data_IF_582611557494
#
_entry.id   IF_582611557494
#
_cell.length_a   1.000
_cell.length_b   1.000
_cell.length_c   1.000
_cell.angle_alpha   90.00
_cell.angle_beta   90.00
_cell.angle_gamma   90.00
#
_symmetry.space_group_name_H-M   'P 1'
#
loop_
_entity.id
_entity.type
_entity.pdbx_description
1 polymer ?
#
# COMPACT_ATOMS: atom_id res chain seq x y z
N UNK A 1 -38.93 -17.13 -13.03
CA UNK A 1 -37.24 -16.56 -13.12
C UNK A 1 -36.37 -17.12 -11.45
N UNK A 2 -37.05 -18.00 -11.32
CA UNK A 2 -36.44 -18.85 -10.09
C UNK A 2 -35.58 -20.65 -10.76
N UNK A 3 -35.07 -20.69 -9.80
CA UNK A 3 -33.91 -21.80 -9.72
C UNK A 3 -35.05 -22.90 -10.01
N UNK A 4 -34.93 -23.86 -11.07
CA UNK A 4 -35.38 -25.07 -10.97
C UNK A 4 -34.90 -26.10 -10.44
N UNK A 5 -35.63 -27.00 -9.35
CA UNK A 5 -34.49 -27.87 -8.53
C UNK A 5 -33.99 -28.86 -9.60
N UNK A 6 -35.58 -29.42 -10.50
CA UNK A 6 -35.74 -30.60 -11.25
C UNK A 6 -36.13 -30.12 -12.63
N UNK A 7 -35.60 -30.22 -13.18
CA UNK A 7 -36.37 -29.94 -14.77
C UNK A 7 -36.92 -31.65 -15.85
N UNK A 8 -37.89 -32.08 -15.75
CA UNK A 8 -38.52 -33.33 -16.01
C UNK A 8 -39.42 -33.23 -17.30
N UNK A 9 -39.17 -33.77 -18.23
CA UNK A 9 -40.54 -33.80 -19.37
C UNK A 9 -40.25 -35.05 -20.43
N UNK A 10 -41.49 -35.34 -21.18
CA UNK A 10 -41.66 -36.04 -22.15
C UNK A 10 -41.86 -35.51 -23.60
N UNK A 11 -41.24 -36.37 -24.31
CA UNK A 11 -40.80 -35.41 -25.85
C UNK A 11 -41.66 -36.88 -26.70
N UNK A 12 -43.83 -36.57 -26.60
CA UNK A 12 -43.83 -37.74 -27.56
C UNK A 12 -43.65 -37.87 -29.05
N UNK A 13 -44.30 -38.76 -29.19
CA UNK A 13 -44.68 -38.66 -31.43
C UNK A 13 -43.24 -38.48 -32.22
N UNK A 14 -42.32 -38.74 -31.49
CA UNK A 14 -40.80 -39.17 -32.54
C UNK A 14 -40.43 -40.54 -32.48
N UNK A 15 -40.03 -40.71 -33.72
CA UNK A 15 -39.72 -42.41 -33.78
C UNK A 15 -38.40 -42.60 -33.19
N UNK A 16 -38.51 -42.91 -31.95
CA UNK A 16 -37.32 -43.26 -31.20
C UNK A 16 -36.34 -44.25 -31.65
N UNK A 17 -37.25 -45.06 -32.42
CA UNK A 17 -36.38 -46.51 -32.72
C UNK A 17 -35.25 -46.41 -33.61
N UNK A 18 -35.01 -45.12 -34.40
CA UNK A 18 -34.97 -44.69 -35.81
C UNK A 18 -34.20 -43.43 -35.69
N UNK A 19 -34.53 -42.68 -34.81
CA UNK A 19 -34.03 -41.03 -34.78
C UNK A 19 -33.14 -40.86 -33.48
N UNK A 20 -32.71 -39.89 -33.04
CA UNK A 20 -32.01 -39.82 -31.65
C UNK A 20 -31.66 -38.03 -31.82
N UNK A 21 -32.59 -37.85 -30.12
CA UNK A 21 -32.20 -36.74 -29.49
C UNK A 21 -31.46 -36.51 -28.77
N UNK A 22 -30.65 -35.22 -28.86
CA UNK A 22 -29.74 -34.38 -28.04
C UNK A 22 -30.29 -33.48 -27.15
N UNK A 23 -29.90 -33.21 -25.99
CA UNK A 23 -30.22 -32.21 -24.97
C UNK A 23 -29.26 -31.16 -24.70
N UNK A 24 -29.44 -29.98 -25.35
CA UNK A 24 -28.65 -28.81 -24.93
C UNK A 24 -28.68 -28.13 -23.38
N UNK A 25 -27.58 -27.77 -22.48
CA UNK A 25 -28.32 -26.78 -21.55
C UNK A 25 -27.30 -25.88 -21.18
N UNK A 26 -26.36 -25.86 -22.22
CA UNK A 26 -25.32 -24.87 -22.80
C UNK A 26 -24.13 -25.33 -21.76
N UNK A 27 -22.77 -24.70 -22.04
CA UNK A 27 -21.83 -25.42 -21.77
C UNK A 27 -21.10 -25.18 -20.53
N UNK A 28 -21.91 -24.88 -19.74
CA UNK A 28 -21.40 -24.77 -17.61
C UNK A 28 -22.68 -25.41 -17.22
N UNK A 29 -23.90 -25.64 -17.61
CA UNK A 29 -24.96 -25.93 -16.74
C UNK A 29 -25.21 -27.69 -16.70
N UNK A 30 -25.81 -27.99 -15.52
CA UNK A 30 -25.65 -29.54 -15.19
C UNK A 30 -26.43 -30.20 -16.93
N UNK A 31 -25.69 -31.13 -17.09
CA UNK A 31 -26.43 -31.86 -18.32
C UNK A 31 -27.56 -32.07 -17.95
N UNK A 32 -28.19 -32.60 -18.99
CA UNK A 32 -29.57 -32.87 -19.35
C UNK A 32 -29.26 -34.47 -19.55
N UNK A 33 -30.29 -35.32 -19.09
CA UNK A 33 -30.15 -36.38 -19.45
C UNK A 33 -31.48 -37.00 -20.25
N UNK A 34 -30.99 -37.77 -21.26
CA UNK A 34 -31.63 -38.23 -22.50
C UNK A 34 -32.18 -39.41 -22.32
N UNK A 35 -33.25 -40.58 -21.80
CA UNK A 35 -33.82 -41.65 -22.30
C UNK A 35 -34.71 -42.12 -23.25
N UNK A 36 -34.55 -42.88 -23.85
CA UNK A 36 -35.69 -43.62 -24.99
C UNK A 36 -37.02 -44.05 -24.08
N UNK A 37 -38.19 -43.74 -24.43
CA UNK A 37 -39.35 -44.11 -23.95
C UNK A 37 -39.79 -45.39 -25.22
N UNK A 38 -40.83 -45.46 -25.07
CA UNK A 38 -42.00 -46.18 -26.05
C UNK A 38 -42.28 -45.63 -27.61
N UNK A 39 -42.69 -43.99 -26.93
CA UNK A 39 -43.57 -43.17 -28.16
C UNK A 39 -42.51 -41.79 -28.25
N UNK A 40 -41.43 -42.20 -27.68
CA UNK A 40 -40.60 -41.08 -27.70
C UNK A 40 -38.95 -40.86 -27.01
N UNK A 41 -38.87 -39.63 -26.02
CA UNK A 41 -37.83 -39.29 -25.21
C UNK A 41 -38.26 -38.74 -23.58
N UNK A 42 -37.61 -39.32 -22.75
CA UNK A 42 -37.72 -38.91 -21.40
C UNK A 42 -36.61 -37.74 -21.20
N UNK A 43 -36.77 -36.41 -20.95
CA UNK A 43 -35.57 -35.41 -20.68
C UNK A 43 -35.66 -35.17 -19.44
N UNK A 44 -34.67 -34.83 -18.65
CA UNK A 44 -34.45 -34.56 -17.02
C UNK A 44 -33.33 -33.83 -17.09
N UNK A 45 -33.09 -32.73 -15.87
CA UNK A 45 -31.68 -32.49 -15.49
C UNK A 45 -32.09 -31.52 -13.88
N UNK A 46 -31.40 -32.36 -13.09
CA UNK A 46 -31.08 -31.46 -11.42
C UNK A 46 -30.65 -29.74 -11.35
N UNK A 47 -31.14 -28.74 -10.95
CA UNK A 47 -30.55 -27.69 -10.52
C UNK A 47 -30.23 -27.05 -11.75
N UNK A 48 -31.38 -26.82 -12.77
CA UNK A 48 -31.39 -26.17 -13.48
C UNK A 48 -31.19 -24.81 -13.22
N UNK A 49 -30.04 -23.30 -13.43
CA UNK A 49 -30.07 -22.48 -13.18
C UNK A 49 -31.49 -21.48 -13.59
N UNK A 50 -31.23 -20.23 -13.23
CA UNK A 50 -32.03 -19.11 -13.05
C UNK A 50 -31.89 -18.85 -14.49
N UNK A 51 -32.75 -18.30 -15.69
CA UNK A 51 -32.12 -17.97 -17.14
C UNK A 51 -31.68 -18.93 -17.96
N UNK A 52 -31.70 -20.22 -17.52
CA UNK A 52 -31.03 -21.41 -18.48
C UNK A 52 -31.86 -21.34 -19.33
N UNK A 53 -31.23 -21.98 -20.70
CA UNK A 53 -32.00 -22.24 -22.06
C UNK A 53 -31.69 -23.70 -21.90
N UNK A 54 -32.85 -24.31 -22.59
CA UNK A 54 -32.68 -25.66 -22.88
C UNK A 54 -32.75 -25.93 -24.68
N UNK A 55 -31.97 -26.08 -25.42
CA UNK A 55 -32.03 -26.68 -26.85
C UNK A 55 -32.26 -28.41 -26.99
N UNK A 56 -33.29 -28.45 -27.44
CA UNK A 56 -33.25 -29.85 -28.21
C UNK A 56 -33.00 -29.74 -29.73
N UNK A 57 -32.38 -30.76 -30.21
CA UNK A 57 -31.79 -31.51 -31.22
C UNK A 57 -32.29 -32.89 -31.61
N UNK A 58 -32.88 -33.05 -32.77
CA UNK A 58 -33.26 -34.73 -32.95
C UNK A 58 -33.28 -34.12 -34.49
N UNK A 59 -33.11 -35.77 -34.72
CA UNK A 59 -33.24 -35.91 -36.15
C UNK A 59 -34.00 -37.91 -36.39
N UNK A 60 -34.99 -37.37 -37.73
CA UNK A 60 -35.33 -38.90 -37.51
C UNK A 60 -36.08 -39.09 -39.30
N UNK A 61 -35.75 -40.55 -39.42
CA UNK A 61 -36.22 -40.58 -40.86
C UNK A 61 -37.13 -39.59 -41.16
N UNK A 62 -37.21 -39.17 -42.87
CA UNK A 62 -38.10 -38.51 -43.37
C UNK A 62 -39.32 -39.72 -43.72
N UNK A 63 -40.30 -39.34 -42.93
CA UNK A 63 -41.93 -40.39 -43.59
C UNK A 63 -42.80 -39.31 -44.48
N UNK A 64 -43.00 -40.79 -45.10
CA UNK A 64 -44.23 -39.98 -46.46
C UNK A 64 -45.30 -38.61 -46.09
N UNK A 65 -46.01 -39.09 -44.90
CA UNK A 65 -46.30 -37.85 -44.31
C UNK A 65 -45.58 -36.39 -44.26
N UNK A 66 -44.77 -36.61 -43.80
CA UNK A 66 -43.44 -35.21 -43.69
C UNK A 66 -43.34 -34.54 -45.03
N UNK A 67 -43.16 -35.49 -46.15
CA UNK A 67 -43.20 -35.10 -47.27
C UNK A 67 -44.43 -34.48 -47.76
N UNK A 68 -45.37 -35.00 -47.52
CA UNK A 68 -45.98 -34.21 -48.38
C UNK A 68 -47.24 -33.09 -47.33
N UNK A 69 -46.65 -32.50 -46.29
CA UNK A 69 -47.05 -31.61 -45.95
C UNK A 69 -46.14 -30.57 -46.55
N UNK A 70 -47.14 -29.74 -47.29
CA UNK A 70 -46.30 -27.77 -47.87
C UNK A 70 -45.89 -27.33 -47.05
N UNK A 71 -45.44 -27.18 -45.57
CA UNK A 71 -45.28 -26.27 -44.77
C UNK A 71 -43.80 -26.25 -44.43
N UNK A 72 -42.90 -27.97 -44.77
CA UNK A 72 -41.58 -27.96 -44.67
C UNK A 72 -40.84 -27.90 -45.90
N UNK A 73 -39.65 -27.56 -45.82
CA UNK A 73 -38.62 -27.29 -46.72
C UNK A 73 -37.58 -28.25 -46.13
N UNK A 74 -38.07 -28.57 -48.22
CA UNK A 74 -36.99 -29.73 -48.47
C UNK A 74 -35.70 -29.66 -48.79
N UNK A 75 -34.81 -29.22 -47.41
CA UNK A 75 -33.33 -29.21 -48.49
C UNK A 75 -32.77 -30.80 -49.06
N UNK A 76 -32.12 -30.65 -50.33
CA UNK A 76 -31.61 -31.58 -50.82
C UNK A 76 -29.96 -31.47 -50.38
N UNK A 77 -29.69 -33.11 -49.32
CA UNK A 77 -28.60 -33.25 -49.14
C UNK A 77 -28.57 -34.07 -47.83
N UNK A 78 -27.32 -34.60 -47.62
CA UNK A 78 -27.28 -35.00 -46.39
C UNK A 78 -27.36 -34.74 -45.11
N UNK A 79 -28.49 -34.31 -44.74
CA UNK A 79 -28.59 -33.62 -43.08
C UNK A 79 -28.43 -34.24 -42.01
N UNK A 80 -28.47 -35.43 -41.93
CA UNK A 80 -28.02 -36.52 -41.03
C UNK A 80 -26.59 -35.83 -40.76
N UNK A 81 -25.80 -36.05 -41.30
CA UNK A 81 -24.03 -35.94 -41.55
C UNK A 81 -23.76 -34.68 -40.95
N UNK A 82 -24.59 -33.64 -41.45
CA UNK A 82 -24.55 -32.44 -41.41
C UNK A 82 -24.57 -31.89 -39.83
N UNK A 83 -25.75 -32.84 -39.42
CA UNK A 83 -26.55 -32.52 -38.05
C UNK A 83 -25.40 -33.71 -37.17
N UNK A 84 -24.88 -34.68 -37.15
CA UNK A 84 -24.07 -35.50 -36.29
C UNK A 84 -23.02 -34.50 -36.40
N UNK A 85 -21.80 -33.78 -37.53
CA UNK A 85 -21.26 -33.28 -37.51
C UNK A 85 -20.76 -32.00 -36.60
N UNK A 86 -22.49 -31.01 -36.53
CA UNK A 86 -22.87 -29.75 -35.70
C UNK A 86 -22.88 -30.43 -34.11
N UNK A 87 -23.38 -31.59 -34.52
CA UNK A 87 -23.23 -32.31 -32.54
C UNK A 87 -22.30 -32.63 -32.01
N UNK A 88 -21.56 -33.08 -32.83
CA UNK A 88 -19.93 -33.56 -32.50
C UNK A 88 -19.58 -32.42 -31.66
N UNK A 89 -19.00 -30.93 -32.81
CA UNK A 89 -18.75 -29.76 -32.40
C UNK A 89 -19.17 -29.48 -31.39
N UNK A 90 -20.21 -29.37 -30.91
CA UNK A 90 -21.14 -28.72 -29.76
C UNK A 90 -20.17 -29.54 -28.38
N UNK A 91 -20.78 -30.84 -28.64
CA UNK A 91 -19.76 -31.55 -27.55
C UNK A 91 -17.91 -31.56 -27.38
N UNK A 92 -17.13 -31.15 -28.39
CA UNK A 92 -16.25 -31.13 -28.55
C UNK A 92 -15.56 -29.78 -27.76
N UNK A 93 -16.12 -28.76 -28.16
CA UNK A 93 -16.15 -27.68 -27.60
C UNK A 93 -16.99 -26.99 -25.78
N UNK A 94 -18.25 -27.99 -25.78
CA UNK A 94 -18.46 -27.91 -24.10
C UNK A 94 -17.73 -28.83 -23.35
N UNK A 95 -16.71 -29.77 -24.13
CA UNK A 95 -15.68 -30.34 -23.07
C UNK A 95 -14.75 -29.80 -23.37
N UNK A 96 -14.43 -29.15 -24.61
CA UNK A 96 -12.91 -27.76 -24.13
C UNK A 96 -13.30 -26.65 -23.11
N UNK A 97 -13.75 -25.83 -23.51
CA UNK A 97 -14.57 -25.11 -22.20
C UNK A 97 -14.90 -25.22 -20.71
N UNK A 98 -15.44 -26.31 -20.29
CA UNK A 98 -15.54 -26.87 -19.12
C UNK A 98 -13.78 -27.29 -18.35
N UNK A 99 -13.63 -28.09 -19.65
CA UNK A 99 -11.98 -28.62 -19.33
C UNK A 99 -10.88 -27.12 -18.95
N UNK A 100 -10.95 -26.19 -20.11
CA UNK A 100 -10.07 -24.64 -19.73
C UNK A 100 -10.65 -24.25 -18.24
N UNK A 101 -11.76 -23.90 -18.62
CA UNK A 101 -12.42 -23.23 -17.31
C UNK A 101 -12.00 -23.55 -16.00
N UNK A 102 -12.72 -24.97 -15.93
CA UNK A 102 -12.85 -25.62 -14.97
C UNK A 102 -12.09 -26.28 -14.07
N UNK A 103 -10.42 -26.75 -14.96
CA UNK A 103 -10.02 -27.19 -14.22
C UNK A 103 -8.27 -26.31 -14.78
N UNK A 104 -8.03 -26.32 -15.97
CA UNK A 104 -6.71 -25.61 -16.65
C UNK A 104 -6.42 -24.20 -15.68
N UNK A 105 -7.75 -23.62 -15.49
CA UNK A 105 -7.40 -22.15 -15.09
C UNK A 105 -7.10 -21.81 -14.08
N UNK A 106 -8.29 -22.57 -12.98
CA UNK A 106 -7.96 -22.58 -11.57
C UNK A 106 -6.52 -23.10 -11.27
N UNK A 107 -6.45 -24.04 -11.50
CA UNK A 107 -4.64 -24.56 -11.77
C UNK A 107 -3.65 -24.14 -11.99
N UNK A 108 -3.47 -23.22 -13.33
CA UNK A 108 -3.11 -22.31 -13.51
C UNK A 108 -2.81 -21.00 -12.55
N UNK A 109 -3.75 -20.50 -12.53
CA UNK A 109 -4.06 -19.28 -11.67
C UNK A 109 -3.16 -19.35 -9.94
N UNK A 110 -3.28 -21.15 -9.42
CA UNK A 110 -3.19 -21.40 -7.91
C UNK A 110 -1.34 -21.41 -8.34
N UNK A 111 -1.27 -21.97 -9.51
CA UNK A 111 0.32 -21.89 -9.48
C UNK A 111 0.77 -20.37 -9.67
N UNK A 112 0.33 -19.46 -10.75
CA UNK A 112 0.64 -18.05 -10.82
C UNK A 112 0.81 -17.45 -9.27
N UNK A 113 0.00 -17.40 -8.61
CA UNK A 113 -0.54 -17.39 -7.32
C UNK A 113 0.63 -17.30 -6.15
N UNK A 114 1.35 -18.61 -5.95
CA UNK A 114 2.34 -18.82 -5.68
C UNK A 114 3.69 -19.16 -6.15
N UNK A 115 4.12 -18.67 -7.47
CA UNK A 115 4.86 -18.13 -7.82
C UNK A 115 5.19 -16.64 -7.85
N UNK A 116 4.02 -16.12 -8.23
CA UNK A 116 4.18 -15.05 -7.45
C UNK A 116 4.50 -14.27 -6.30
N UNK A 117 4.19 -15.14 -5.09
CA UNK A 117 5.11 -14.78 -4.08
C UNK A 117 6.83 -15.03 -3.43
N UNK A 118 7.31 -16.22 -4.35
CA UNK A 118 8.61 -16.03 -4.08
C UNK A 118 9.82 -14.90 -4.42
N UNK A 119 9.35 -13.99 -5.53
CA UNK A 119 9.81 -12.56 -5.66
C UNK A 119 9.56 -11.83 -4.28
N UNK A 120 8.43 -11.85 -4.14
CA UNK A 120 8.02 -11.14 -3.13
C UNK A 120 8.61 -11.41 -1.53
N UNK A 121 8.66 -12.59 -1.29
CA UNK A 121 9.33 -13.12 -0.26
C UNK A 121 10.49 -12.80 -0.15
N UNK A 122 11.34 -12.90 -1.07
CA UNK A 122 12.96 -12.48 -1.53
C UNK A 122 12.72 -11.27 -1.60
N UNK A 123 12.35 -10.45 -2.09
CA UNK A 123 12.42 -9.06 -1.52
C UNK A 123 12.15 -8.64 -0.32
N UNK A 124 11.14 -8.83 0.46
CA UNK A 124 10.81 -8.91 1.60
C UNK A 124 12.17 -8.74 2.61
N UNK A 125 12.50 -10.16 2.75
CA UNK A 125 13.88 -10.90 3.33
C UNK A 125 15.28 -10.19 2.45
N UNK A 126 15.30 -9.57 1.58
CA UNK A 126 16.84 -8.55 1.23
C UNK A 126 16.52 -7.20 1.78
N UNK A 127 15.18 -6.52 1.70
CA UNK A 127 15.13 -5.41 2.35
C UNK A 127 14.89 -4.73 3.79
N UNK A 128 14.59 -5.87 4.46
CA UNK A 128 14.34 -6.33 6.10
C UNK A 128 15.18 -5.35 6.39
N UNK A 129 15.03 -4.51 7.60
CA UNK A 129 15.67 -3.69 8.49
C UNK A 129 16.35 -4.62 9.84
N UNK A 130 17.59 -4.71 9.83
CA UNK A 130 17.93 -5.86 10.82
C UNK A 130 18.05 -4.52 12.03
N UNK A 131 17.62 -5.06 13.25
CA UNK A 131 17.80 -4.38 14.42
C UNK A 131 17.93 -5.01 15.68
N UNK A 132 19.05 -4.40 16.54
CA UNK A 132 19.39 -4.89 17.90
C UNK A 132 18.86 -5.51 18.71
N UNK A 133 18.65 -6.48 19.71
CA UNK A 133 18.33 -6.62 20.82
C UNK A 133 17.81 -5.49 21.43
N UNK A 134 16.62 -4.99 22.48
CA UNK A 134 16.62 -3.97 22.82
C UNK A 134 17.25 -4.14 24.53
N UNK A 135 17.67 -5.30 24.94
CA UNK A 135 18.62 -5.58 25.91
C UNK A 135 20.45 -4.76 26.05
N UNK A 136 20.16 -4.89 24.77
CA UNK A 136 21.76 -3.86 24.26
C UNK A 136 21.76 -2.51 24.36
N UNK A 137 22.84 -2.29 24.94
CA UNK A 137 22.59 -0.95 25.43
C UNK A 137 23.91 0.23 25.47
N UNK A 138 23.75 1.22 25.13
CA UNK A 138 25.42 1.92 25.00
C UNK A 138 25.16 3.14 26.01
N UNK A 139 26.17 3.49 27.01
CA UNK A 139 25.73 4.22 28.04
C UNK A 139 26.07 6.17 27.95
N UNK A 140 26.69 6.40 26.39
CA UNK A 140 27.35 7.23 25.67
C UNK A 140 27.02 7.49 24.43
N UNK A 141 26.66 8.60 23.77
CA UNK A 141 26.18 8.61 22.40
C UNK A 141 27.67 7.70 21.60
N UNK A 142 27.46 7.45 20.47
CA UNK A 142 28.34 7.20 19.57
C UNK A 142 29.51 8.16 18.87
N UNK A 143 28.54 9.20 19.07
CA UNK A 143 29.15 10.42 18.47
C UNK A 143 28.05 12.07 19.14
N UNK A 144 29.28 12.77 19.10
CA UNK A 144 28.72 13.94 19.84
C UNK A 144 27.79 15.32 18.64
N UNK A 145 26.96 14.40 18.23
CA UNK A 145 26.40 14.99 16.57
C UNK A 145 25.04 16.24 16.94
N UNK A 146 25.00 17.34 16.60
CA UNK A 146 24.09 17.81 16.81
C UNK A 146 22.33 17.48 16.63
N UNK A 147 21.18 17.48 17.46
CA UNK A 147 19.99 16.94 16.95
C UNK A 147 19.83 16.81 15.72
N UNK A 148 19.87 18.14 14.64
CA UNK A 148 18.78 18.02 13.30
C UNK A 148 19.77 17.07 12.76
N UNK A 149 21.34 17.29 12.70
CA UNK A 149 21.95 16.48 11.70
C UNK A 149 22.20 14.77 11.88
N UNK A 150 21.88 14.96 13.21
CA UNK A 150 21.78 13.24 13.36
C UNK A 150 20.04 12.91 13.17
N UNK A 151 19.08 13.81 13.86
CA UNK A 151 18.04 13.19 13.02
C UNK A 151 17.56 12.83 11.36
N UNK A 152 18.01 13.72 10.52
CA UNK A 152 18.47 13.79 8.92
C UNK A 152 19.58 12.33 8.57
N UNK A 153 20.16 12.09 9.45
CA UNK A 153 21.20 11.46 8.76
C UNK A 153 20.74 9.82 9.58
N UNK A 154 20.21 9.73 10.54
CA UNK A 154 19.76 8.38 11.21
C UNK A 154 18.01 8.50 10.68
N UNK A 155 17.15 9.31 10.81
CA UNK A 155 16.16 9.08 10.68
C UNK A 155 15.49 9.78 9.62
N UNK A 156 16.18 10.00 8.23
CA UNK A 156 15.68 10.55 7.09
C UNK A 156 14.83 12.07 7.37
N UNK A 157 15.18 13.00 8.32
CA UNK A 157 14.28 14.19 7.88
C UNK A 157 14.64 14.81 7.18
N UNK A 158 12.47 15.25 6.65
CA UNK A 158 12.15 15.97 5.62
C UNK A 158 11.94 17.43 6.03
N UNK A 159 12.56 18.42 6.05
CA UNK A 159 12.87 19.43 6.68
C UNK A 159 11.51 20.41 5.82
N UNK A 160 11.05 20.38 4.54
CA UNK A 160 10.12 20.90 4.06
C UNK A 160 8.71 20.31 4.27
N UNK A 161 8.63 19.30 4.84
CA UNK A 161 7.20 18.40 5.43
C UNK A 161 7.20 18.36 6.79
N UNK A 162 8.39 18.61 7.26
CA UNK A 162 8.35 18.71 8.84
C UNK A 162 8.29 17.31 9.36
N UNK A 163 9.33 16.11 8.53
CA UNK A 163 8.43 15.01 9.00
C UNK A 163 9.49 13.94 8.95
N UNK A 164 9.49 13.36 10.04
CA UNK A 164 10.40 12.20 10.30
C UNK A 164 9.97 10.69 9.79
N UNK A 165 10.73 10.44 8.61
CA UNK A 165 9.96 9.42 7.76
C UNK A 165 10.16 8.31 8.57
N UNK A 166 11.32 7.88 8.76
CA UNK A 166 11.55 6.43 8.87
C UNK A 166 10.94 5.98 10.47
N UNK A 167 10.77 6.73 11.53
CA UNK A 167 10.81 6.50 12.81
C UNK A 167 9.03 6.32 13.29
N UNK A 168 8.81 5.68 13.91
CA UNK A 168 7.43 5.31 14.33
C UNK A 168 7.60 5.20 15.55
N UNK A 169 8.24 5.61 16.34
CA UNK A 169 8.43 5.64 17.53
C UNK A 169 8.04 7.28 18.11
N UNK A 170 8.85 7.96 19.74
CA UNK A 170 8.05 8.84 19.88
C UNK A 170 9.01 9.91 19.47
N UNK A 171 9.37 9.93 18.04
CA UNK A 171 10.35 11.14 17.72
C UNK A 171 9.39 11.73 16.90
N UNK A 172 9.32 13.07 17.24
CA UNK A 172 8.29 14.32 16.67
C UNK A 172 9.50 15.39 16.29
N UNK A 173 8.81 15.90 15.91
CA UNK A 173 9.53 17.00 14.89
C UNK A 173 9.65 18.46 15.81
N UNK A 174 8.78 18.69 16.83
CA UNK A 174 8.80 19.51 18.41
C UNK A 174 9.96 18.92 19.13
N UNK A 175 10.01 17.72 19.68
CA UNK A 175 10.99 17.48 20.34
C UNK A 175 12.39 17.31 19.84
N UNK A 176 12.33 17.77 18.78
CA UNK A 176 13.79 17.74 17.94
C UNK A 176 14.08 19.02 17.68
N UNK A 177 13.06 20.25 17.64
CA UNK A 177 13.39 21.64 17.86
C UNK A 177 13.86 21.72 19.12
N UNK A 178 13.22 21.96 20.11
CA UNK A 178 13.41 21.35 21.66
C UNK A 178 14.90 20.65 21.74
N UNK A 179 14.95 19.89 21.50
CA UNK A 179 16.50 19.23 21.28
C UNK A 179 17.36 19.97 20.99
N UNK A 180 17.44 20.93 19.97
CA UNK A 180 18.03 21.57 19.39
C UNK A 180 18.29 22.95 19.85
N UNK A 181 17.58 23.48 20.55
CA UNK A 181 17.56 24.63 21.59
C UNK A 181 18.25 24.49 22.56
N UNK A 182 17.43 22.87 23.64
CA UNK A 182 18.83 22.33 24.33
C UNK A 182 20.21 22.55 24.51
N UNK A 183 20.86 21.69 23.53
CA UNK A 183 21.76 21.89 22.43
C UNK A 183 22.92 23.09 22.49
N UNK A 184 22.03 23.72 22.02
CA UNK A 184 22.33 25.25 21.87
C UNK A 184 22.61 25.81 22.75
N UNK A 185 21.94 25.36 24.17
CA UNK A 185 21.76 26.23 25.46
C UNK A 185 22.87 25.60 26.72
N UNK A 186 23.09 24.51 26.12
CA UNK A 186 24.05 23.09 26.43
C UNK A 186 25.82 23.57 26.18
N UNK A 187 25.67 24.21 25.15
CA UNK A 187 27.05 24.94 24.14
C UNK A 187 27.41 26.24 24.90
N UNK A 188 26.56 26.74 25.08
CA UNK A 188 26.41 28.40 25.70
C UNK A 188 26.05 29.30 25.05
N UNK A 189 25.91 28.90 23.72
CA UNK A 189 25.63 30.01 22.69
C UNK A 189 23.79 30.66 22.56
N UNK A 190 22.98 29.96 23.85
CA UNK A 190 21.48 30.33 23.71
C UNK A 190 21.73 30.56 25.28
N UNK A 191 21.02 31.19 26.17
CA UNK A 191 20.50 30.99 27.58
C UNK A 191 18.97 30.94 27.53
N UNK A 192 18.55 30.55 28.54
CA UNK A 192 16.54 30.74 28.88
C UNK A 192 17.04 31.09 30.41
N UNK A 193 15.96 31.93 30.31
CA UNK A 193 16.01 32.93 31.59
C UNK A 193 14.28 32.91 31.92
N UNK A 194 14.23 32.51 33.23
CA UNK A 194 12.90 32.66 34.18
C UNK A 194 12.38 33.99 34.44
N UNK A 195 12.00 34.60 34.16
CA UNK A 195 11.13 36.15 34.48
C UNK A 195 9.69 36.20 35.64
N UNK A 196 9.43 36.84 35.65
CA UNK A 196 7.75 36.98 36.16
C UNK A 196 7.07 37.15 34.96
N UNK A 197 7.30 37.92 33.77
CA UNK A 197 6.25 38.08 32.55
C UNK A 197 6.96 36.36 31.46
N UNK A 198 7.25 35.52 31.67
CA UNK A 198 7.45 34.03 31.71
C UNK A 198 9.04 33.89 31.13
N UNK A 199 9.37 32.70 30.14
CA UNK A 199 10.30 32.19 29.72
C UNK A 199 11.20 32.86 28.67
N UNK A 200 12.57 33.66 28.64
CA UNK A 200 13.16 34.28 27.55
C UNK A 200 14.59 33.48 27.06
N UNK A 201 13.82 33.67 25.99
CA UNK A 201 15.55 32.84 25.22
C UNK A 201 16.05 34.14 24.43
N UNK A 202 17.59 34.03 25.31
CA UNK A 202 18.62 34.75 24.61
C UNK A 202 20.00 34.42 23.73
N UNK A 203 20.26 35.12 22.61
CA UNK A 203 21.34 34.66 21.84
C UNK A 203 22.41 35.39 22.64
N UNK A 204 23.52 34.72 22.59
CA UNK A 204 24.74 35.16 23.49
C UNK A 204 25.53 35.28 22.72
N UNK A 205 26.18 34.13 21.95
CA UNK A 205 27.04 34.96 20.66
C UNK A 205 27.27 33.45 19.46
N UNK A 206 27.21 33.56 18.73
CA UNK A 206 27.33 32.96 17.25
C UNK A 206 28.05 32.44 17.18
N UNK A 207 29.49 32.18 17.63
CA UNK A 207 30.80 31.59 17.68
C UNK A 207 30.89 30.13 17.67
N UNK A 208 31.77 29.25 16.86
CA UNK A 208 31.35 28.12 16.45
C UNK A 208 30.32 27.04 16.13
N UNK A 209 29.14 28.09 15.35
CA UNK A 209 28.40 27.71 15.44
C UNK A 209 28.32 27.59 13.67
N UNK A 210 27.53 26.23 13.24
CA UNK A 210 27.58 25.73 11.79
C UNK A 210 26.31 26.61 11.02
N UNK A 211 26.75 26.72 9.79
CA UNK A 211 25.70 27.65 8.89
C UNK A 211 24.22 27.15 9.12
N UNK A 212 23.41 25.48 9.11
CA UNK A 212 22.41 25.08 9.54
C UNK A 212 22.22 25.84 10.91
N UNK A 213 23.26 25.93 12.19
CA UNK A 213 22.59 26.51 13.42
C UNK A 213 22.62 27.80 13.51
N UNK A 214 23.43 28.86 12.57
CA UNK A 214 22.68 30.03 12.48
C UNK A 214 21.65 30.53 11.88
N UNK A 215 21.04 29.37 10.73
CA UNK A 215 19.81 29.50 10.06
C UNK A 215 18.79 28.70 11.09
N UNK A 216 18.77 28.19 11.75
CA UNK A 216 18.10 27.52 12.76
C UNK A 216 17.79 28.72 13.73
N UNK A 217 18.54 29.52 14.21
CA UNK A 217 18.77 30.87 15.31
C UNK A 217 17.83 31.65 14.63
N UNK A 218 18.25 31.76 13.36
CA UNK A 218 17.56 33.25 12.04
C UNK A 218 16.17 33.19 12.30
N UNK A 219 15.64 31.67 12.10
CA UNK A 219 14.46 31.20 12.06
C UNK A 219 13.48 31.27 13.53
N UNK A 220 14.49 31.26 14.68
CA UNK A 220 13.75 31.78 16.01
C UNK A 220 13.68 32.92 16.17
N UNK A 221 14.60 33.53 16.20
CA UNK A 221 14.88 35.34 16.64
C UNK A 221 14.48 36.22 15.88
N UNK A 222 14.38 36.01 13.97
CA UNK A 222 13.78 36.68 13.18
C UNK A 222 14.70 38.05 12.94
N UNK A 223 15.53 38.62 13.89
CA UNK A 223 16.60 39.67 13.67
C UNK A 223 16.64 40.10 15.22
N UNK A 224 15.77 39.70 15.95
CA UNK A 224 16.06 40.03 17.64
C UNK A 224 16.91 39.29 18.25
N UNK A 225 17.83 39.46 19.56
CA UNK A 225 18.57 38.84 20.06
C UNK A 225 17.95 38.48 21.61
N UNK A 226 16.65 38.52 21.55
CA UNK A 226 16.07 38.11 23.06
C UNK A 226 14.35 38.07 22.57
N UNK A 227 14.12 36.63 22.48
CA UNK A 227 12.92 36.49 22.68
C UNK A 227 11.85 36.02 23.55
N UNK A 228 10.57 35.74 24.06
CA UNK A 228 10.04 35.00 24.81
C UNK A 228 9.72 33.56 23.85
N UNK A 229 9.53 32.56 24.77
CA UNK A 229 9.51 31.45 24.02
C UNK A 229 7.67 31.20 23.75
N UNK A 230 7.24 31.81 23.84
CA UNK A 230 5.75 31.81 23.55
C UNK A 230 5.49 32.41 21.69
N UNK A 231 6.92 33.48 21.49
CA UNK A 231 6.80 34.09 20.48
C UNK A 231 7.73 32.93 18.81
N UNK A 232 8.68 31.72 19.86
CA UNK A 232 9.81 31.30 19.01
C UNK A 232 8.86 30.75 17.89
N UNK A 233 9.19 31.07 16.16
CA UNK A 233 8.72 31.02 14.85
C UNK A 233 7.82 32.04 14.99
N UNK A 234 7.94 32.90 15.39
CA UNK A 234 6.16 34.18 15.18
C UNK A 234 6.32 34.37 13.75
N UNK A 235 7.41 34.57 13.05
CA UNK A 235 7.07 34.82 11.54
C UNK A 235 6.38 33.96 10.86
N UNK A 236 6.33 32.77 11.12
CA UNK A 236 5.63 31.67 10.64
C UNK A 236 3.87 31.34 11.23
N UNK A 237 3.56 31.90 12.08
CA UNK A 237 2.53 31.69 12.83
C UNK A 237 1.66 31.99 11.99
N UNK A 238 0.83 31.69 11.92
CA UNK A 238 -0.95 32.29 10.96
C UNK A 238 -2.09 31.90 11.77
N UNK A 239 -2.53 32.96 12.67
CA UNK A 239 -4.14 33.00 13.04
C UNK A 239 -4.92 32.15 12.09
N UNK A 240 -4.74 31.00 11.87
CA UNK A 240 -5.99 30.33 10.69
C UNK A 240 -7.27 31.02 11.32
N UNK A 241 -7.40 31.50 12.42
CA UNK A 241 -9.53 31.38 12.76
C UNK A 241 -9.71 33.12 12.61
N UNK A 242 -8.81 34.06 12.69
CA UNK A 242 -8.70 35.44 12.08
C UNK A 242 -9.15 35.28 10.43
N UNK A 243 -7.98 34.92 9.68
CA UNK A 243 -7.88 34.61 8.52
C UNK A 243 -9.69 33.74 7.81
N UNK A 244 -9.85 32.54 8.52
CA UNK A 244 -11.05 31.71 8.06
C UNK A 244 -12.21 32.71 8.58
N UNK A 245 -12.16 33.96 9.30
CA UNK A 245 -13.00 34.45 9.72
C UNK A 245 -13.06 35.79 8.79
N UNK A 246 -12.15 36.62 8.26
CA UNK A 246 -11.73 37.42 7.37
C UNK A 246 -11.98 36.84 5.59
N UNK A 247 -11.98 35.48 5.96
CA UNK A 247 -11.99 34.58 4.31
C UNK A 247 -13.65 34.84 3.96
N UNK A 248 -14.40 34.17 4.73
CA UNK A 248 -15.98 34.28 5.13
C UNK A 248 -16.36 35.92 5.15
N UNK A 249 -15.92 36.59 6.03
CA UNK A 249 -16.45 38.37 5.61
C UNK A 249 -16.07 38.94 4.20
N UNK A 250 -15.43 38.25 3.33
CA UNK A 250 -14.58 38.64 2.07
C UNK A 250 -15.82 38.85 1.24
N UNK A 251 -16.54 39.95 0.77
CA UNK A 251 -17.13 40.47 -0.30
C UNK A 251 -16.77 40.21 -1.50
N UNK A 252 -15.74 40.28 -2.06
CA UNK A 252 -15.31 40.09 -3.50
C UNK A 252 -13.92 39.08 -3.68
N UNK A 253 -13.77 38.31 -4.91
CA UNK A 253 -12.87 37.48 -4.89
C UNK A 253 -11.28 37.74 -4.82
N UNK A 254 -11.46 39.28 -5.32
CA UNK A 254 -10.20 39.79 -5.09
C UNK A 254 -9.69 40.41 -3.34
N UNK A 255 -10.69 40.23 -2.30
CA UNK A 255 -9.88 40.11 -1.12
C UNK A 255 -10.31 38.68 -0.91
N UNK A 256 -10.66 37.78 -0.99
CA UNK A 256 -10.51 36.76 -0.88
C UNK A 256 -9.08 35.93 -1.80
N UNK A 257 -8.63 36.49 -2.95
CA UNK A 257 -7.20 36.74 -2.98
C UNK A 257 -6.21 36.63 -2.48
N UNK A 258 -6.37 38.28 -2.11
CA UNK A 258 -5.55 38.86 -0.76
C UNK A 258 -5.16 38.20 0.26
N UNK A 259 -5.76 37.63 1.06
CA UNK A 259 -6.33 36.57 2.31
C UNK A 259 -5.37 35.21 1.90
N UNK A 260 -5.32 34.91 0.65
CA UNK A 260 -4.87 33.49 0.41
C UNK A 260 -3.30 33.84 0.27
N UNK A 261 -3.13 35.18 -0.81
CA UNK A 261 -2.20 35.63 -0.64
C UNK A 261 -1.16 35.77 0.46
N UNK A 262 -1.58 36.02 1.14
CA UNK A 262 -1.14 36.51 3.24
C UNK A 262 -0.66 34.45 3.45
N UNK A 263 -1.21 34.06 3.23
CA UNK A 263 -1.28 32.56 3.83
C UNK A 263 0.15 32.00 3.25
N UNK A 264 -0.06 32.02 1.78
CA UNK A 264 0.58 31.22 0.76
C UNK A 264 2.07 32.26 0.97
N UNK A 265 2.22 33.44 1.21
CA UNK A 265 3.58 34.17 1.47
C UNK A 265 4.56 33.34 2.71
N UNK A 266 3.57 33.22 3.85
CA UNK A 266 4.31 32.63 4.79
C UNK A 266 4.64 31.28 4.75
N UNK A 267 3.98 30.56 4.02
CA UNK A 267 3.86 28.92 3.44
C UNK A 267 5.37 29.37 2.60
N UNK A 268 5.64 29.67 1.96
CA UNK A 268 6.94 30.11 0.82
C UNK A 268 7.98 30.27 1.31
N UNK A 269 7.82 31.39 2.48
CA UNK A 269 8.54 31.53 3.22
C UNK A 269 9.45 30.75 4.00
N UNK A 270 8.41 29.68 4.78
CA UNK A 270 8.97 28.43 5.67
C UNK A 270 9.70 27.70 4.89
N UNK A 271 9.14 27.11 3.49
CA UNK A 271 9.49 26.28 2.53
C UNK A 271 11.28 26.72 2.08
N UNK A 272 11.14 28.11 1.81
CA UNK A 272 12.52 28.28 1.51
C UNK A 272 13.39 28.34 3.16
N UNK A 273 13.15 28.80 3.87
CA UNK A 273 13.95 29.05 4.84
C UNK A 273 14.30 27.04 5.50
N UNK A 274 13.33 26.29 5.56
CA UNK A 274 12.99 24.56 5.75
C UNK A 274 14.28 24.26 4.63
N UNK A 275 14.14 24.55 3.36
CA UNK A 275 15.16 24.49 2.75
C UNK A 275 16.68 24.79 2.33
N UNK A 276 16.90 26.08 3.19
CA UNK A 276 18.21 26.85 3.45
C UNK A 276 18.65 25.75 4.55
N UNK A 277 17.87 25.17 5.68
CA UNK A 277 18.31 24.10 6.88
C UNK A 277 18.40 23.22 6.31
N UNK A 278 18.15 22.70 5.32
CA UNK A 278 18.25 21.18 4.72
C UNK A 278 19.70 21.43 4.38
N UNK A 279 20.10 22.03 3.19
CA UNK A 279 20.97 22.51 2.52
C UNK A 279 22.22 22.69 3.50
N UNK A 280 22.07 23.05 4.89
CA UNK A 280 23.51 23.40 5.80
C UNK A 280 23.78 22.31 6.64
N UNK A 281 22.72 21.65 6.84
CA UNK A 281 22.23 20.16 7.75
C UNK A 281 23.48 19.14 6.92
N UNK A 282 22.84 18.95 5.79
CA UNK A 282 23.64 17.81 4.23
C UNK A 282 24.88 18.71 4.46
N UNK A 283 25.37 19.92 4.50
CA UNK A 283 26.61 20.50 3.97
C UNK A 283 27.39 20.11 5.57
N UNK A 284 27.04 19.59 7.24
CA UNK A 284 27.60 19.12 7.79
C UNK A 284 27.87 17.91 8.10
N UNK A 285 27.32 17.26 7.75
CA UNK A 285 26.61 15.47 7.43
C UNK A 285 27.92 15.29 6.53
N UNK A 286 28.15 15.91 5.45
CA UNK A 286 29.14 15.55 4.51
C UNK A 286 30.36 16.62 5.04
N UNK A 287 30.58 17.32 6.13
CA UNK A 287 31.73 17.96 6.74
C UNK A 287 32.67 17.12 7.72
N UNK A 288 31.92 16.02 8.55
CA UNK A 288 31.75 15.13 9.45
C UNK A 288 32.00 14.24 8.96
N UNK A 289 31.95 13.69 7.83
CA UNK A 289 32.48 11.91 7.18
C UNK A 289 31.30 11.71 7.51
N UNK A 290 30.11 11.48 7.73
CA UNK A 290 29.00 10.73 8.18
C UNK A 290 28.74 9.81 6.78
N UNK A 291 28.56 8.46 7.55
CA UNK A 291 28.02 8.01 6.54
C UNK A 291 26.63 7.74 6.10
N UNK A 292 26.45 7.25 4.85
CA UNK A 292 24.83 6.98 4.11
C UNK A 292 24.44 5.84 5.13
N UNK A 293 23.56 5.75 6.21
CA UNK A 293 22.66 4.93 6.58
C UNK A 293 21.55 4.44 5.46
N UNK A 294 21.49 4.64 4.32
CA UNK A 294 20.34 4.60 3.26
C UNK A 294 21.17 4.08 2.30
N UNK A 295 20.41 3.45 1.55
CA UNK A 295 20.64 2.94 0.34
C UNK A 295 19.54 2.86 -0.95
N UNK A 296 19.49 3.22 -2.26
CA UNK A 296 18.95 2.81 -2.92
C UNK A 296 18.66 0.89 -3.27
N UNK A 297 17.66 0.69 -3.81
CA UNK A 297 17.04 -0.32 -4.50
C UNK A 297 18.51 -1.13 -5.36
N UNK A 298 18.90 -2.32 -5.06
CA UNK A 298 20.21 -3.07 -5.76
C UNK A 298 19.23 -3.49 -7.46
N UNK A 299 19.71 -4.05 -8.38
CA UNK A 299 18.92 -4.10 -9.37
C UNK A 299 18.68 -5.54 -9.00
N UNK A 300 19.00 -6.44 -8.35
CA UNK A 300 18.18 -7.59 -7.68
C UNK A 300 16.95 -7.46 -7.21
N UNK A 301 17.24 -6.36 -6.21
CA UNK A 301 15.86 -5.91 -5.55
C UNK A 301 14.49 -5.39 -6.47
N UNK A 302 14.95 -4.66 -7.32
CA UNK A 302 14.37 -3.96 -8.31
C UNK A 302 13.95 -4.91 -9.37
N UNK A 303 14.46 -6.37 -9.38
CA UNK A 303 13.90 -7.58 -10.01
C UNK A 303 13.14 -8.19 -9.73
N UNK A 304 13.49 -8.20 -8.03
CA UNK A 304 12.36 -9.17 -7.57
C UNK A 304 10.59 -8.68 -7.42
N UNK A 305 11.18 -7.18 -7.62
CA UNK A 305 9.59 -6.62 -7.13
C UNK A 305 9.08 -6.65 -8.50
N UNK A 306 9.51 -6.08 -9.29
CA UNK A 306 9.11 -6.06 -11.05
C UNK A 306 8.92 -7.08 -11.71
N UNK A 307 9.14 -8.52 -10.85
CA UNK A 307 8.28 -9.50 -11.36
C UNK A 307 7.55 -9.87 -10.43
N UNK A 308 7.59 -10.21 -9.22
CA UNK A 308 6.65 -10.32 -8.24
C UNK A 308 5.37 -9.61 -9.28
N UNK A 309 5.07 -8.34 -9.51
CA UNK A 309 4.14 -7.13 -10.21
C UNK A 309 3.51 -7.99 -11.35
N UNK A 310 4.14 -8.42 -12.19
CA UNK A 310 4.19 -8.76 -13.38
C UNK A 310 3.25 -10.11 -13.25
N UNK A 311 3.83 -11.05 -12.64
CA UNK A 311 3.22 -12.37 -12.51
C UNK A 311 1.68 -11.84 -11.75
N UNK A 312 1.66 -10.98 -10.69
CA UNK A 312 0.36 -10.58 -10.44
C UNK A 312 -0.54 -10.27 -11.54
N UNK A 313 -0.45 -9.11 -12.23
CA UNK A 313 -0.50 -8.76 -13.47
C UNK A 313 -1.25 -9.11 -14.40
N UNK A 314 -0.31 -10.89 -14.51
CA UNK A 314 -0.94 -12.04 -15.73
C UNK A 314 -2.19 -12.96 -15.31
N UNK A 315 -1.87 -13.00 -13.80
CA UNK A 315 -2.88 -13.51 -12.95
C UNK A 315 -4.33 -13.00 -13.14
N UNK A 316 -4.09 -11.88 -12.69
CA UNK A 316 -5.47 -10.79 -12.46
C UNK A 316 -5.74 -10.94 -14.19
N UNK A 317 -5.15 -10.71 -15.03
CA UNK A 317 -5.25 -11.04 -16.58
C UNK A 317 -6.17 -11.81 -16.69
N UNK A 318 -5.52 -13.18 -16.80
CA UNK A 318 -6.39 -14.32 -16.90
C UNK A 318 -7.58 -14.94 -16.21
N UNK A 319 -7.99 -14.13 -14.89
CA UNK A 319 -9.01 -14.14 -13.78
C UNK A 319 -9.96 -13.72 -14.52
N UNK A 320 -9.38 -12.03 -14.85
CA UNK A 320 -10.74 -11.22 -16.12
C UNK A 320 -11.08 -11.91 -17.47
N UNK A 321 -10.06 -12.27 -17.99
CA UNK A 321 -10.70 -12.88 -19.43
C UNK A 321 -11.51 -13.99 -18.84
N UNK A 322 -11.05 -14.55 -18.38
CA UNK A 322 -11.65 -15.67 -17.80
C UNK A 322 -13.47 -15.47 -17.47
N UNK A 323 -13.37 -14.10 -16.24
CA UNK A 323 -15.08 -14.12 -16.20
C UNK A 323 -15.46 -13.08 -17.21
N UNK A 324 -14.98 -12.09 -18.18
CA UNK A 324 -15.67 -12.01 -19.36
C UNK A 324 -16.05 -13.10 -20.28
N UNK A 325 -15.05 -13.99 -20.33
CA UNK A 325 -15.80 -15.61 -20.99
C UNK A 325 -17.35 -16.09 -20.67
N UNK A 326 -17.00 -15.85 -19.53
CA UNK A 326 -18.56 -16.55 -18.49
C UNK A 326 -19.01 -15.26 -18.74
N UNK A 327 -19.09 -14.28 -18.50
CA UNK A 327 -20.15 -13.34 -18.59
C UNK A 327 -20.99 -13.15 -20.04
N UNK A 328 -20.00 -13.32 -21.07
CA UNK A 328 -20.96 -13.61 -22.21
C UNK A 328 -21.89 -14.27 -22.27
N UNK A 329 -22.68 -14.71 -21.47
CA UNK A 329 -23.76 -15.98 -21.49
C UNK A 329 -23.46 -17.55 -21.56
N UNK A 330 -22.21 -17.78 -21.12
CA UNK A 330 -22.11 -19.22 -20.59
C UNK A 330 -22.01 -19.42 -19.22
N UNK A 331 -22.44 -18.74 -18.37
CA UNK A 331 -22.64 -18.97 -17.23
C UNK A 331 -22.24 -17.84 -15.99
N UNK A 332 -23.42 -17.03 -15.57
CA UNK A 332 -23.75 -15.95 -14.96
C UNK A 332 -22.83 -16.16 -13.41
N UNK A 333 -23.21 -17.77 -13.04
CA UNK A 333 -23.18 -17.72 -11.32
C UNK A 333 -21.46 -18.02 -11.22
N UNK A 334 -20.72 -18.68 -12.30
CA UNK A 334 -19.16 -18.83 -12.06
C UNK A 334 -18.42 -17.60 -12.76
N UNK A 335 -19.04 -16.61 -13.32
CA UNK A 335 -18.55 -15.10 -13.83
C UNK A 335 -18.94 -14.31 -12.04
N UNK A 336 -19.96 -14.43 -11.57
CA UNK A 336 -19.67 -13.70 -10.16
C UNK A 336 -18.91 -14.79 -9.03
N UNK A 337 -18.11 -15.71 -9.43
CA UNK A 337 -17.21 -16.45 -8.45
C UNK A 337 -16.32 -15.86 -9.07
N UNK A 338 -15.57 -15.93 -10.06
CA UNK A 338 -14.28 -15.36 -10.88
C UNK A 338 -14.23 -13.41 -10.09
N UNK A 339 -15.57 -13.28 -10.41
CA UNK A 339 -15.57 -11.67 -10.07
C UNK A 339 -15.06 -11.17 -8.34
N UNK A 340 -15.83 -12.19 -7.34
CA UNK A 340 -14.95 -12.28 -6.34
C UNK A 340 -13.54 -12.65 -5.57
N UNK A 341 -13.22 -13.41 -6.47
CA UNK A 341 -11.89 -14.15 -6.41
C UNK A 341 -11.27 -12.88 -7.02
N UNK A 342 -11.21 -12.06 -8.05
CA UNK A 342 -10.22 -10.93 -8.56
C UNK A 342 -10.61 -9.72 -7.43
N UNK A 343 -11.73 -9.29 -6.66
CA UNK A 343 -11.46 -8.21 -6.25
C UNK A 343 -10.52 -8.87 -4.68
N UNK A 344 -10.80 -9.84 -4.66
CA UNK A 344 -10.09 -10.33 -3.07
C UNK A 344 -8.53 -10.24 -3.70
N UNK A 345 -7.88 -10.84 -4.40
CA UNK A 345 -6.58 -10.55 -5.11
C UNK A 345 -6.41 -9.36 -5.13
N UNK A 346 -6.86 -8.10 -5.42
CA UNK A 346 -6.95 -6.89 -5.58
C UNK A 346 -6.79 -6.34 -4.47
N UNK A 347 -7.61 -6.42 -3.61
CA UNK A 347 -7.79 -5.92 -1.77
C UNK A 347 -6.56 -6.47 -1.15
N UNK A 348 -5.71 -7.40 -1.84
CA UNK A 348 -4.84 -8.22 -1.19
C UNK A 348 -3.70 -7.30 -1.45
N UNK A 349 -3.24 -7.17 -2.46
CA UNK A 349 -2.36 -6.56 -3.50
C UNK A 349 -1.90 -5.01 -2.95
N UNK A 350 -3.43 -4.55 -3.12
CA UNK A 350 -2.85 -3.19 -2.30
C UNK A 350 -2.27 -2.59 -1.58
N UNK A 351 -2.61 -3.18 -0.35
CA UNK A 351 -1.57 -3.25 0.87
C UNK A 351 -0.28 -3.33 0.52
N UNK A 352 -0.31 -4.36 -0.13
CA UNK A 352 1.56 -5.02 -0.37
C UNK A 352 2.29 -4.15 -1.25
N UNK A 353 1.30 -3.55 -1.98
CA UNK A 353 2.19 -2.90 -3.19
C UNK A 353 2.40 -1.78 -2.66
N UNK A 354 2.23 -1.10 -1.10
CA UNK A 354 1.76 0.04 -0.84
C UNK A 354 3.06 -0.10 0.34
N UNK A 355 3.36 -1.06 0.59
CA UNK A 355 4.27 -1.75 1.60
C UNK A 355 5.51 -1.61 1.09
N UNK A 356 5.56 -2.17 -0.07
CA UNK A 356 6.83 -1.94 -1.05
C UNK A 356 6.94 -0.39 -1.29
N UNK A 357 6.18 0.49 -1.61
CA UNK A 357 6.32 1.70 -2.21
C UNK A 357 6.85 2.31 -0.90
N UNK A 358 6.65 2.05 0.40
CA UNK A 358 7.15 2.74 1.28
C UNK A 358 8.46 2.31 1.92
N UNK A 359 8.87 1.18 1.33
CA UNK A 359 10.36 0.87 1.67
C UNK A 359 11.31 0.34 0.65
N UNK A 360 11.23 0.86 -0.29
CA UNK A 360 11.80 1.80 -1.67
C UNK A 360 12.87 3.01 -1.36
N UNK A 361 11.60 3.64 -0.68
CA UNK A 361 12.39 5.29 -0.07
C UNK A 361 13.13 5.39 1.49
N UNK A 362 13.39 3.87 1.97
CA UNK A 362 14.18 3.74 3.25
C UNK A 362 14.73 2.68 3.45
N UNK A 363 15.22 2.31 2.14
CA UNK A 363 16.49 1.01 2.61
C UNK A 363 17.60 1.61 3.69
N UNK A 364 17.50 0.37 4.53
CA UNK A 364 19.24 0.23 5.68
C UNK A 364 20.04 0.03 4.77
N UNK A 365 21.03 0.82 4.76
CA UNK A 365 22.64 0.36 4.45
C UNK A 365 23.13 -0.52 4.94
N UNK A 366 23.85 -1.70 4.54
CA UNK A 366 24.65 -2.55 5.68
C UNK A 366 25.63 -2.81 5.43
N UNK A 367 26.10 -1.83 4.75
CA UNK A 367 27.91 -0.90 5.07
C UNK A 367 28.03 -0.51 6.57
N UNK A 368 26.99 0.16 6.93
CA UNK A 368 27.60 0.83 7.85
C UNK A 368 26.15 0.52 9.52
N UNK A 369 26.10 -0.46 9.61
CA UNK A 369 25.29 -1.60 10.30
C UNK A 369 25.65 -1.36 11.79
N UNK A 370 26.98 -1.12 11.75
CA UNK A 370 27.54 -1.35 13.60
C UNK A 370 27.71 0.26 14.28
N UNK A 371 27.56 1.29 13.02
CA UNK A 371 27.42 2.79 13.67
C UNK A 371 25.88 3.13 14.39
N UNK A 372 25.00 2.21 13.03
CA UNK A 372 23.28 2.50 12.80
C UNK A 372 23.12 1.76 14.61
N UNK A 373 23.95 0.35 14.83
CA UNK A 373 23.40 -0.31 16.12
C UNK A 373 23.76 0.27 17.15
N UNK A 374 25.15 1.31 17.16
CA UNK A 374 25.60 1.95 18.28
C UNK A 374 24.59 3.07 18.25
N UNK A 375 23.93 3.63 17.56
CA UNK A 375 23.01 4.90 17.77
C UNK A 375 21.60 3.77 18.35
N UNK A 376 21.01 2.72 17.89
CA UNK A 376 20.25 1.83 18.49
C UNK A 376 20.23 1.46 20.08
N UNK A 377 21.95 1.04 20.46
CA UNK A 377 21.97 0.68 21.77
C UNK A 377 22.03 2.06 22.72
N UNK A 378 22.40 3.01 21.77
CA UNK A 378 22.59 4.55 22.70
C UNK A 378 20.82 4.61 23.11
N UNK A 379 20.05 4.50 22.22
CA UNK A 379 18.53 5.03 22.25
C UNK A 379 17.74 4.02 23.62
N UNK A 380 18.25 2.57 23.26
CA UNK A 380 17.60 1.48 24.14
C UNK A 380 18.26 1.75 25.16
N UNK A 381 19.56 2.14 25.60
CA UNK A 381 19.37 3.03 26.89
C UNK A 381 18.54 4.04 27.49
N UNK A 382 18.61 5.55 26.76
CA UNK A 382 17.96 6.33 27.01
C UNK A 382 15.98 6.04 27.21
N UNK A 383 15.82 5.26 26.25
CA UNK A 383 14.46 4.45 26.37
C UNK A 383 14.23 3.48 28.11
N UNK A 384 15.13 3.08 28.80
CA UNK A 384 15.19 2.25 29.81
C UNK A 384 15.94 3.37 31.40
N UNK A 385 16.14 4.31 31.03
CA UNK A 385 16.14 5.30 32.31
C UNK A 385 15.42 4.65 33.14
N UNK A 386 14.38 5.05 32.84
CA UNK A 386 12.89 4.93 34.10
C UNK A 386 13.05 3.45 35.06
N UNK A 387 13.65 2.63 34.56
CA UNK A 387 14.11 1.10 34.94
C UNK A 387 15.27 1.01 35.74
N UNK A 388 16.36 2.30 35.49
CA UNK A 388 17.61 2.20 36.28
C UNK A 388 17.35 2.03 37.92
N UNK A 389 18.81 1.49 38.05
CA UNK A 389 19.15 1.07 39.41
C UNK A 389 19.63 2.61 40.00
N UNK A 390 19.87 2.94 41.42
CA UNK A 390 21.13 4.06 41.27
C UNK A 390 22.40 3.86 40.60
N UNK A 391 22.64 2.71 41.05
CA UNK A 391 24.53 2.33 40.66
C UNK A 391 24.36 2.46 39.03
N UNK A 392 23.60 2.18 38.60
CA UNK A 392 23.18 2.56 36.90
C UNK A 392 22.93 4.02 36.97
N UNK A 393 22.74 4.54 37.69
CA UNK A 393 22.20 6.14 37.49
C UNK A 393 23.34 6.88 37.33
N UNK A 394 24.19 6.41 38.36
CA UNK A 394 25.63 7.33 39.18
C UNK A 394 26.87 6.95 37.75
N UNK A 395 26.43 5.92 36.82
CA UNK A 395 27.08 5.57 35.70
C UNK A 395 27.25 6.26 34.72
N UNK A 396 26.17 7.49 34.86
CA UNK A 396 25.66 7.94 33.45
C UNK A 396 26.20 9.21 33.55
N UNK A 397 27.38 9.75 33.13
CA UNK A 397 28.40 10.80 33.14
C UNK A 397 28.08 12.08 32.82
N UNK A 398 27.43 12.36 31.74
CA UNK A 398 27.20 13.04 30.96
C UNK A 398 25.51 13.44 30.78
N UNK A 399 25.19 13.90 32.26
CA UNK A 399 23.37 13.88 31.98
C UNK A 399 22.65 15.37 31.28
N UNK A 400 23.50 16.54 30.73
CA UNK A 400 23.05 17.31 30.29
C UNK A 400 22.75 17.02 28.70
N UNK A 401 23.62 16.79 28.14
CA UNK A 401 23.76 15.78 26.39
C UNK A 401 22.91 14.39 26.24
N UNK A 402 22.63 14.15 27.50
CA UNK A 402 21.45 12.66 27.63
C UNK A 402 20.60 13.41 27.66
N UNK A 403 20.18 14.34 28.23
CA UNK A 403 19.01 14.95 28.18
C UNK A 403 18.42 15.82 27.05
N UNK A 404 19.53 16.11 26.02
CA UNK A 404 19.53 16.69 25.00
C UNK A 404 18.71 15.46 23.96
N UNK A 405 19.31 14.43 23.88
CA UNK A 405 18.80 13.28 23.59
C UNK A 405 17.64 12.39 23.72
N UNK A 406 17.35 12.68 25.14
CA UNK A 406 16.32 11.93 25.40
C UNK A 406 15.09 13.31 25.22
N UNK A 407 15.52 14.22 25.00
CA UNK A 407 14.15 15.37 24.55
C UNK A 407 14.21 14.69 23.30
N UNK A 408 15.86 14.74 22.37
CA UNK A 408 14.92 14.71 20.83
C UNK A 408 14.17 12.88 21.02
N UNK A 409 14.28 11.91 21.73
CA UNK A 409 13.26 10.54 21.55
C UNK A 409 12.20 11.02 22.25
N UNK A 410 11.90 11.82 23.05
CA UNK A 410 10.18 12.47 23.16
C UNK A 410 10.77 11.43 24.83
N UNK A 411 11.54 11.47 25.91
CA UNK A 411 11.90 10.72 26.90
C UNK A 411 12.31 11.63 28.35
N UNK A 412 12.02 13.26 27.46
CA UNK A 412 13.05 13.81 28.84
C UNK A 412 12.52 14.10 30.09
N UNK A 413 10.77 13.98 30.18
CA UNK A 413 10.39 14.19 31.23
C UNK A 413 10.31 12.86 32.51
N UNK A 414 10.66 11.44 31.67
CA UNK A 414 11.48 10.57 32.50
C UNK A 414 12.37 10.66 32.96
N UNK A 415 13.28 11.38 31.99
CA UNK A 415 14.69 11.43 32.64
C UNK A 415 14.77 12.50 34.05
N UNK A 416 14.17 13.38 34.03
CA UNK A 416 14.00 14.36 34.85
C UNK A 416 13.55 14.08 36.38
N UNK A 417 12.48 13.03 36.39
CA UNK A 417 11.76 12.45 37.15
C UNK A 417 12.42 11.72 38.10
N UNK A 418 13.82 11.24 38.13
CA UNK A 418 14.89 10.63 38.37
C UNK A 418 15.91 11.28 39.01
#
# INVERSE_FOLDING_TARGET
>A
DEKVAKLDFYVDGLDAKQGKLYAHTGYFNPPAQVERTETGYHIWTKDFPKNGKLELHAYWPMTEALRRDQTNEINKGNGKEKFLKKEKSIEQKTFLYRTLLLKVVPIVSILLFILAFIPWIRYFISTRTRRIAKGVRLYEPPQNLPPLVLAKALYQLDFERMVISREKGPLKFNHLIQATILDLIDRGNLRLTRNENGETLTCLHYEGLADFELKFIEMIFDQESEINISEVFSRYKIDKAALKKDFRAAKSDTQRDRIRKVGSAVQSLLKKDAQQLSKGVEKEIAKLGLPSYFRDLSEKEEAFSKTGCALHFWLLLILFVSMCFLSLGFGSHLSSFYFWIILLLVLLFIPFYIVVKIREDHLQSLENLDSQFQWMAFRNMIESIPNFNQAELESVILWNRILVYATMYGQAKKVRSE
#
